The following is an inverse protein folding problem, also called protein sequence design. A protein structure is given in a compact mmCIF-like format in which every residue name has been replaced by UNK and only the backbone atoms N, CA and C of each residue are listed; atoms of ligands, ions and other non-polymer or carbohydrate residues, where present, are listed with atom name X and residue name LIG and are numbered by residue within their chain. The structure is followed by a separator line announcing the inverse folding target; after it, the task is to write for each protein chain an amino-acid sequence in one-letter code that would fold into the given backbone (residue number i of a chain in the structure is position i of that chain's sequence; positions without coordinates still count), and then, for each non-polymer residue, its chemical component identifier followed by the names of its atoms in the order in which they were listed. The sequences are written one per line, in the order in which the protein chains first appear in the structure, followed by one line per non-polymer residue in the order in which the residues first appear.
data_IF_487522645703
#
_entry.id   IF_487522645703
#
_cell.length_a   1.000
_cell.length_b   1.000
_cell.length_c   1.000
_cell.angle_alpha   90.00
_cell.angle_beta   90.00
_cell.angle_gamma   90.00
#
_symmetry.space_group_name_H-M   'P 1'
#
loop_
_entity.id
_entity.type
_entity.pdbx_description
1 polymer ?
#
# COMPACT_ATOMS: atom_id res chain seq x y z
N UNK A 1 18.71 -4.29 19.14
CA UNK A 1 17.81 -4.03 19.94
C UNK A 1 16.77 -5.41 20.13
N UNK A 2 16.37 -5.48 21.06
CA UNK A 2 15.39 -7.21 20.89
C UNK A 2 14.16 -6.78 19.42
N UNK A 3 14.13 -7.61 18.46
CA UNK A 3 13.25 -7.91 17.79
C UNK A 3 11.98 -8.93 18.85
N UNK A 4 11.32 -7.69 19.35
CA UNK A 4 9.77 -8.45 20.05
C UNK A 4 9.23 -8.83 18.71
N UNK A 5 9.10 -10.12 18.86
CA UNK A 5 8.23 -11.14 17.14
C UNK A 5 7.07 -10.74 17.59
N UNK A 6 5.99 -9.96 16.81
CA UNK A 6 4.57 -10.37 17.73
C UNK A 6 4.10 -11.38 16.33
N UNK A 7 3.58 -12.22 17.22
CA UNK A 7 2.88 -13.63 16.47
C UNK A 7 1.26 -13.21 15.98
N UNK A 8 1.56 -12.74 14.57
CA UNK A 8 -0.04 -12.32 13.81
C UNK A 8 -1.05 -13.28 14.02
N UNK A 9 -0.54 -14.59 14.64
CA UNK A 9 -1.54 -15.92 14.32
C UNK A 9 -2.10 -16.31 15.50
N UNK A 10 -1.89 -14.82 16.71
CA UNK A 10 -2.70 -14.70 18.05
C UNK A 10 -3.46 -13.83 18.10
N UNK A 11 -3.80 -13.28 16.90
CA UNK A 11 -4.53 -12.06 16.77
C UNK A 11 -6.05 -12.26 16.12
N UNK A 12 -6.78 -11.46 16.43
CA UNK A 12 -8.15 -11.64 14.98
C UNK A 12 -8.14 -10.92 14.28
N UNK A 13 -8.83 -11.01 13.41
CA UNK A 13 -8.80 -10.11 12.22
C UNK A 13 -8.88 -8.72 12.30
N UNK A 14 -9.72 -8.79 13.30
CA UNK A 14 -9.84 -7.25 13.37
C UNK A 14 -8.90 -6.25 14.31
N UNK A 15 -8.09 -7.17 15.19
CA UNK A 15 -6.77 -6.47 15.94
C UNK A 15 -5.72 -6.91 15.23
N UNK A 16 -5.37 -7.78 13.51
CA UNK A 16 -4.46 -7.65 12.61
C UNK A 16 -5.09 -6.23 12.12
N UNK A 17 -6.06 -5.83 11.83
CA UNK A 17 -6.22 -4.85 10.91
C UNK A 17 -5.94 -3.65 11.55
N UNK A 18 -6.61 -3.53 13.39
CA UNK A 18 -6.13 -2.94 13.88
C UNK A 18 -4.49 -2.30 14.32
N UNK A 19 -3.56 -3.59 14.11
CA UNK A 19 -2.18 -3.08 14.01
C UNK A 19 -1.53 -2.71 12.95
N UNK A 20 -2.18 -3.05 11.82
CA UNK A 20 -1.32 -2.39 10.41
C UNK A 20 -1.82 -0.74 10.17
N UNK A 21 -3.63 -0.29 10.78
CA UNK A 21 -3.13 1.17 10.85
C UNK A 21 -2.27 1.52 11.37
N UNK A 22 -2.00 1.30 12.65
CA UNK A 22 -1.17 1.17 13.86
C UNK A 22 0.17 1.41 12.90
N UNK A 23 0.63 0.97 12.34
CA UNK A 23 1.89 0.52 12.10
C UNK A 23 1.73 1.82 10.45
N UNK A 24 1.03 1.97 9.52
CA UNK A 24 1.18 3.08 8.63
C UNK A 24 0.92 4.29 9.19
N UNK A 25 -0.10 4.75 9.92
CA UNK A 25 0.64 5.98 10.94
C UNK A 25 1.47 6.32 11.33
N UNK A 26 2.41 5.35 11.79
CA UNK A 26 3.63 5.44 12.66
C UNK A 26 4.75 5.68 11.63
N UNK A 27 5.16 4.96 10.29
CA UNK A 27 5.26 5.11 8.95
C UNK A 27 5.14 6.29 8.23
N UNK A 28 3.80 6.92 8.06
CA UNK A 28 3.90 7.99 7.65
C UNK A 28 4.18 9.16 8.20
N UNK A 29 4.00 9.19 9.71
CA UNK A 29 5.06 10.01 10.40
C UNK A 29 6.21 10.23 10.77
N UNK A 30 7.17 9.48 10.05
CA UNK A 30 8.65 8.76 9.84
C UNK A 30 8.73 8.70 8.42
N UNK A 31 9.46 10.16 7.88
CA UNK A 31 9.47 9.85 6.44
C UNK A 31 11.12 9.29 6.41
N UNK A 32 11.99 9.62 7.27
CA UNK A 32 13.49 8.58 7.43
C UNK A 32 12.99 7.59 7.42
N UNK A 33 12.23 6.74 7.46
CA UNK A 33 12.10 5.23 7.48
C UNK A 33 11.71 5.13 5.64
N UNK A 34 11.75 5.75 4.85
CA UNK A 34 11.73 5.74 3.40
C UNK A 34 12.56 5.94 2.76
N UNK A 35 13.06 4.92 1.84
CA UNK A 35 14.33 5.77 0.52
C UNK A 35 14.11 7.33 0.50
N UNK A 36 15.05 7.97 0.53
CA UNK A 36 14.72 9.11 -0.03
C UNK A 36 14.33 9.09 -1.40
N UNK A 37 13.14 9.49 -1.92
CA UNK A 37 12.59 9.79 -3.43
C UNK A 37 13.67 10.88 -3.73
N UNK A 38 14.08 10.98 -5.26
CA UNK A 38 14.83 11.91 -5.81
C UNK A 38 13.34 12.56 -6.28
N UNK A 39 14.25 14.00 -6.83
CA UNK A 39 13.06 15.19 -7.61
C UNK A 39 12.46 14.39 -8.79
N UNK A 40 12.99 13.53 -9.77
CA UNK A 40 12.20 13.07 -10.54
C UNK A 40 11.48 11.91 -10.26
N UNK A 41 11.84 11.20 -9.55
CA UNK A 41 11.05 10.07 -8.92
C UNK A 41 9.61 10.68 -8.31
N UNK A 42 10.03 11.93 -7.63
CA UNK A 42 8.44 12.68 -6.88
C UNK A 42 7.61 12.78 -8.25
N UNK A 43 8.72 13.32 -8.94
CA UNK A 43 7.81 14.03 -10.08
C UNK A 43 6.94 13.07 -11.00
N UNK A 44 7.53 11.92 -11.31
CA UNK A 44 6.52 10.36 -11.90
C UNK A 44 5.63 9.98 -10.65
N UNK A 45 5.68 10.00 -9.76
CA UNK A 45 4.94 9.79 -8.54
C UNK A 45 3.50 10.10 -8.88
N UNK A 46 3.47 11.59 -8.39
CA UNK A 46 2.47 13.10 -8.60
C UNK A 46 2.32 12.77 -10.14
N UNK A 47 2.85 12.77 -10.90
CA UNK A 47 1.88 12.54 -12.63
C UNK A 47 1.68 11.35 -12.57
N UNK A 48 1.69 10.05 -12.44
CA UNK A 48 1.06 8.41 -12.66
C UNK A 48 0.01 8.75 -11.80
N UNK A 49 -0.10 9.71 -10.41
CA UNK A 49 -1.55 9.79 -9.61
C UNK A 49 -2.02 10.44 -10.09
N UNK A 50 -1.93 11.83 -11.17
CA UNK A 50 -2.49 13.03 -11.92
C UNK A 50 -3.48 11.75 -12.86
N UNK A 51 -3.03 10.93 -13.24
CA UNK A 51 -3.34 10.15 -14.31
C UNK A 51 -4.35 8.92 -13.86
N UNK A 52 -4.05 8.76 -12.38
CA UNK A 52 -5.13 7.50 -12.19
C UNK A 52 -6.51 8.01 -11.20
N UNK A 53 -6.72 9.72 -11.25
CA UNK A 53 -7.40 10.38 -10.81
C UNK A 53 -7.88 10.97 -11.73
N UNK A 54 -7.38 10.70 -12.81
CA UNK A 54 -7.96 11.25 -14.30
C UNK A 54 -8.95 10.06 -15.39
N UNK A 55 -8.38 8.53 -14.69
CA UNK A 55 -8.94 7.26 -15.05
C UNK A 55 -10.11 7.40 -14.06
N UNK A 56 -10.48 7.35 -12.61
CA UNK A 56 -11.38 7.45 -12.32
C UNK A 56 -12.34 8.21 -12.22
N UNK A 57 -12.22 9.30 -12.61
CA UNK A 57 -13.13 10.93 -12.83
C UNK A 57 -13.84 10.36 -14.47
N UNK A 58 -13.08 9.72 -15.40
CA UNK A 58 -13.52 9.01 -16.41
C UNK A 58 -14.57 8.00 -16.42
N UNK A 59 -14.66 6.87 -15.52
CA UNK A 59 -14.89 5.63 -15.04
C UNK A 59 -14.35 4.81 -15.75
N UNK A 60 -12.83 4.84 -15.99
CA UNK A 60 -11.83 3.66 -16.58
C UNK A 60 -11.22 3.11 -15.14
N UNK A 61 -11.60 1.91 -15.34
CA UNK A 61 -11.13 1.15 -14.64
C UNK A 61 -9.45 1.53 -13.73
N UNK A 62 -9.16 1.64 -12.84
CA UNK A 62 -7.96 1.68 -12.28
C UNK A 62 -7.20 0.91 -11.35
N UNK A 63 -6.96 0.22 -12.58
CA UNK A 63 -5.66 -1.08 -12.09
C UNK A 63 -6.60 -2.33 -12.65
N UNK A 64 -5.93 -3.71 -12.26
CA UNK A 64 -6.74 -4.78 -12.57
C UNK A 64 -7.71 -5.50 -11.33
N UNK A 65 -9.23 -5.24 -11.55
CA UNK A 65 -10.10 -5.70 -10.95
C UNK A 65 -9.51 -7.21 -9.45
N UNK A 66 -9.99 -6.98 -8.58
CA UNK A 66 -9.41 -8.46 -7.82
C UNK A 66 -9.71 -9.40 -8.05
N UNK A 67 -11.03 -10.09 -8.69
CA UNK A 67 -11.51 -11.49 -9.29
C UNK A 67 -10.43 -11.34 -10.13
N UNK A 68 -9.47 -10.80 -11.21
CA UNK A 68 -8.61 -10.84 -12.26
C UNK A 68 -7.51 -11.21 -11.26
N UNK A 69 -7.07 -10.14 -10.68
CA UNK A 69 -5.33 -10.48 -9.64
C UNK A 69 -5.77 -12.37 -9.18
N UNK A 70 -7.08 -12.15 -8.29
CA UNK A 70 -7.46 -13.62 -7.79
C UNK A 70 -6.71 -14.40 -8.72
N UNK A 71 -7.84 -14.40 -10.18
CA UNK A 71 -7.73 -15.43 -11.03
C UNK A 71 -6.06 -15.45 -11.72
N UNK A 72 -5.41 -14.77 -11.95
CA UNK A 72 -3.95 -14.51 -12.40
C UNK A 72 -2.76 -15.71 -11.13
N UNK A 73 -3.03 -15.12 -9.98
CA UNK A 73 -2.36 -15.71 -8.81
C UNK A 73 -2.91 -17.30 -8.73
N UNK A 74 -3.91 -17.64 -8.84
CA UNK A 74 -4.39 -19.09 -9.12
C UNK A 74 -3.79 -19.96 -10.30
N UNK A 75 -3.60 -19.12 -11.54
CA UNK A 75 -3.37 -19.60 -12.18
C UNK A 75 -1.44 -20.06 -12.89
N UNK A 76 -0.99 -19.79 -11.68
CA UNK A 76 0.34 -19.67 -11.41
C UNK A 76 0.86 -20.79 -10.03
#
# INVERSE_FOLDING_TARGET
MAQSDIDLGTLSPEEQLGLLDQLWERLGRNQDLFPRLTEPQLHEIDARSDELDRDVAAGRPSGIPWDEVLRRIKSH
#
